data_IF_514811784610
#
_entry.id   IF_514811784610
#
_cell.length_a   1.000
_cell.length_b   1.000
_cell.length_c   1.000
_cell.angle_alpha   90.00
_cell.angle_beta   90.00
_cell.angle_gamma   90.00
#
_symmetry.space_group_name_H-M   'P 1'
#
loop_
_entity.id
_entity.type
_entity.pdbx_description
1 polymer ?
#
# COMPACT_ATOMS: atom_id res chain seq x y z
N UNK A 1 -8.41 -17.51 -11.42
CA UNK A 1 -7.79 -16.06 -11.00
C UNK A 1 -6.51 -16.12 -9.97
N UNK A 2 -5.88 -14.77 -11.12
CA UNK A 2 -4.74 -13.87 -11.44
C UNK A 2 -4.65 -13.01 -10.15
N UNK A 3 -4.14 -13.24 -9.09
CA UNK A 3 -3.55 -11.91 -8.43
C UNK A 3 -2.45 -11.35 -8.13
N UNK A 4 -2.16 -10.19 -8.51
CA UNK A 4 -1.29 -9.69 -8.24
C UNK A 4 -0.56 -8.95 -6.73
N UNK A 5 0.62 -9.33 -7.09
CA UNK A 5 1.19 -8.67 -6.03
C UNK A 5 2.34 -7.55 -6.03
N UNK A 6 2.32 -6.92 -4.55
CA UNK A 6 3.29 -5.77 -4.46
C UNK A 6 4.51 -6.68 -3.63
N UNK A 7 5.78 -6.13 -4.36
CA UNK A 7 6.97 -6.43 -3.33
C UNK A 7 7.54 -5.40 -2.46
N UNK A 8 6.61 -5.20 -1.41
CA UNK A 8 7.06 -4.29 -0.54
C UNK A 8 6.83 -4.81 0.46
N UNK A 9 7.65 -4.42 1.89
CA UNK A 9 7.84 -5.12 3.35
C UNK A 9 6.07 -4.43 3.92
N UNK A 10 5.23 -3.69 3.63
CA UNK A 10 4.00 -3.82 3.95
C UNK A 10 3.30 -4.61 3.85
N UNK A 11 3.56 -5.49 2.72
CA UNK A 11 2.55 -6.71 2.15
C UNK A 11 3.33 -8.04 2.77
N UNK A 12 3.95 -7.99 3.59
CA UNK A 12 4.93 -9.24 4.12
C UNK A 12 3.81 -10.00 5.23
N UNK A 13 2.50 -9.42 5.95
CA UNK A 13 2.42 -9.78 6.80
C UNK A 13 1.06 -10.76 6.18
N UNK A 14 0.59 -10.29 4.94
CA UNK A 14 -0.41 -10.59 4.10
C UNK A 14 -0.14 -11.83 3.42
N UNK A 15 1.46 -11.77 2.95
CA UNK A 15 2.24 -12.76 2.56
C UNK A 15 2.30 -14.07 2.78
N UNK A 16 2.84 -13.87 4.24
CA UNK A 16 2.61 -15.32 5.18
C UNK A 16 1.64 -15.53 5.93
N UNK A 17 0.58 -14.68 5.49
CA UNK A 17 -1.31 -15.31 5.54
C UNK A 17 -1.59 -15.83 4.31
N UNK A 18 -1.74 -15.71 3.56
CA UNK A 18 -1.85 -16.28 2.05
C UNK A 18 -1.31 -17.66 1.53
N UNK A 19 -0.05 -18.17 2.09
CA UNK A 19 1.03 -18.89 2.29
C UNK A 19 0.30 -19.61 2.49
N UNK A 20 -0.66 -19.61 3.48
CA UNK A 20 -1.22 -20.93 4.79
C UNK A 20 -2.52 -21.00 4.38
N UNK A 21 -3.75 -19.63 3.68
CA UNK A 21 -4.32 -20.09 3.82
C UNK A 21 -5.03 -20.80 2.45
N UNK A 22 -6.12 -21.71 2.70
CA UNK A 22 -6.61 -22.56 1.64
C UNK A 22 -7.20 -22.00 0.33
N UNK A 23 -6.14 -22.28 -0.66
CA UNK A 23 -6.26 -21.78 -2.07
C UNK A 23 -5.64 -22.75 -3.14
N UNK A 24 -6.26 -22.53 -4.33
CA UNK A 24 -5.60 -23.47 -5.55
C UNK A 24 -4.42 -23.37 -5.66
N UNK A 25 -3.77 -24.50 -6.03
CA UNK A 25 -2.07 -24.46 -5.92
C UNK A 25 -2.08 -23.27 -7.45
N UNK A 26 -2.30 -23.03 -8.25
CA UNK A 26 -2.26 -22.11 -9.25
C UNK A 26 -2.68 -20.83 -8.86
N UNK A 27 -3.02 -20.47 -7.85
CA UNK A 27 -3.31 -18.89 -7.29
C UNK A 27 -2.22 -18.82 -6.66
N UNK A 28 -1.33 -19.87 -5.93
CA UNK A 28 -0.13 -19.75 -5.04
C UNK A 28 0.87 -19.97 -6.01
N UNK A 29 1.18 -20.26 -6.99
CA UNK A 29 1.96 -20.20 -8.11
C UNK A 29 1.76 -18.81 -9.04
N UNK A 30 1.15 -17.88 -9.19
CA UNK A 30 0.84 -17.17 -10.25
C UNK A 30 1.39 -15.69 -8.81
N UNK A 31 0.81 -16.05 -7.48
CA UNK A 31 1.66 -15.04 -6.43
C UNK A 31 3.24 -15.08 -6.23
N UNK A 32 3.38 -16.32 -6.55
CA UNK A 32 5.20 -16.43 -6.71
C UNK A 32 6.06 -15.84 -8.09
N UNK A 33 5.03 -15.80 -9.22
CA UNK A 33 5.84 -15.69 -10.25
C UNK A 33 5.64 -14.07 -10.54
N UNK A 34 4.37 -13.47 -10.55
CA UNK A 34 4.28 -12.22 -10.56
C UNK A 34 4.12 -11.12 -9.38
N UNK A 35 5.58 -10.67 -9.06
CA UNK A 35 5.63 -9.70 -7.93
C UNK A 35 6.19 -8.39 -8.66
N UNK A 36 5.61 -7.37 -8.45
CA UNK A 36 6.16 -5.48 -8.92
C UNK A 36 5.79 -5.03 -8.12
N UNK A 37 5.92 -3.35 -8.63
CA UNK A 37 5.85 -2.19 -7.84
C UNK A 37 4.32 -1.71 -7.87
N UNK A 38 3.74 -0.28 -7.28
CA UNK A 38 2.53 -0.54 -7.07
C UNK A 38 2.09 -0.02 -8.30
N UNK A 39 2.69 1.22 -9.35
CA UNK A 39 2.23 1.44 -10.70
C UNK A 39 1.92 0.68 -11.84
N UNK A 40 2.84 -0.47 -11.70
CA UNK A 40 2.83 -1.71 -12.71
C UNK A 40 1.62 -2.42 -12.39
N UNK A 41 1.13 -2.70 -11.17
CA UNK A 41 0.57 -3.43 -10.74
C UNK A 41 -0.72 -3.01 -10.96
N UNK A 42 -1.02 -1.59 -10.95
CA UNK A 42 -2.12 -0.40 -11.61
C UNK A 42 -2.58 -0.79 -13.04
N UNK A 43 -1.17 -0.80 -13.79
CA UNK A 43 -1.47 -1.06 -14.77
C UNK A 43 -1.92 -2.65 -15.68
N UNK A 44 -1.43 -3.48 -14.85
CA UNK A 44 -2.00 -4.47 -15.18
C UNK A 44 -2.84 -4.99 -14.80
N UNK A 45 -3.40 -4.33 -13.34
CA UNK A 45 -5.10 -4.70 -13.22
C UNK A 45 -6.27 -3.87 -14.08
N UNK A 46 -6.08 -2.85 -14.52
CA UNK A 46 -6.99 -1.92 -15.50
C UNK A 46 -6.88 -2.44 -16.59
N UNK A 47 -5.90 -3.21 -17.24
CA UNK A 47 -5.77 -3.76 -18.30
C UNK A 47 -6.01 -5.21 -18.09
N UNK A 48 -6.84 -5.91 -17.06
CA UNK A 48 -7.69 -6.92 -16.84
C UNK A 48 -6.36 -7.80 -17.02
N UNK A 49 -4.93 -7.94 -16.93
CA UNK A 49 -4.04 -8.92 -17.39
C UNK A 49 -3.72 -9.45 -15.64
N UNK A 50 -4.18 -8.82 -14.53
CA UNK A 50 -4.50 -9.43 -13.37
C UNK A 50 -5.94 -9.34 -12.84
N UNK A 51 -6.75 -10.47 -12.19
CA UNK A 51 -7.71 -10.20 -11.22
C UNK A 51 -8.25 -9.42 -10.20
N UNK A 52 -7.23 -9.73 -9.52
CA UNK A 52 -7.36 -8.99 -8.45
C UNK A 52 -6.09 -8.56 -7.79
N UNK A 53 -5.55 -7.89 -6.70
CA UNK A 53 -4.74 -7.29 -5.99
C UNK A 53 -4.70 -5.84 -4.93
N UNK A 54 -3.17 -5.68 -4.45
CA UNK A 54 -3.16 -4.11 -3.56
C UNK A 54 -3.46 -3.65 -4.38
N UNK A 55 -4.45 -2.53 -5.11
CA UNK A 55 -4.19 -1.43 -6.11
C UNK A 55 -4.55 -0.43 -5.28
N UNK A 56 -3.49 0.70 -6.15
CA UNK A 56 -3.04 2.00 -5.28
C UNK A 56 -4.46 2.48 -5.08
N UNK A 57 -4.73 3.87 -4.01
CA UNK A 57 -6.23 4.32 -4.04
C UNK A 57 -6.65 5.39 -5.00
N UNK A 58 -5.45 5.73 -5.45
CA UNK A 58 -5.89 6.66 -6.91
C UNK A 58 -6.56 5.73 -8.13
N UNK A 59 -6.00 4.95 -8.41
CA UNK A 59 -6.39 3.75 -9.55
C UNK A 59 -7.48 3.07 -9.05
N UNK A 60 -7.46 2.69 -7.80
CA UNK A 60 -8.35 1.86 -7.15
C UNK A 60 -10.33 2.87 -7.22
N UNK A 61 -10.47 3.80 -7.52
CA UNK A 61 -11.39 4.90 -7.44
C UNK A 61 -12.74 4.45 -7.41
N UNK A 62 -13.20 3.53 -8.71
CA UNK A 62 -14.30 3.39 -9.52
C UNK A 62 -14.69 1.82 -8.85
N UNK A 63 -14.05 1.37 -8.27
CA UNK A 63 -13.98 0.10 -7.42
C UNK A 63 -14.68 0.24 -6.21
N UNK A 64 -15.78 -1.03 -5.77
CA UNK A 64 -16.93 -1.10 -4.79
C UNK A 64 -16.05 -1.13 -3.56
N UNK A 65 -16.40 -0.14 -2.65
CA UNK A 65 -15.90 -0.61 -0.81
C UNK A 65 -17.21 -1.57 -0.23
N UNK A 66 -16.52 -2.31 0.36
CA UNK A 66 -17.09 -3.52 1.13
C UNK A 66 -16.91 -2.99 2.44
N UNK A 67 -17.83 -3.27 3.81
CA UNK A 67 -17.27 -3.52 5.31
C UNK A 67 -16.35 -4.54 5.07
N UNK A 68 -16.16 -5.25 4.77
CA UNK A 68 -15.22 -6.01 5.05
C UNK A 68 -13.78 -6.43 3.92
N UNK A 69 -13.39 -5.14 2.93
CA UNK A 69 -12.37 -4.79 2.55
C UNK A 69 -11.09 -4.96 2.99
N UNK A 70 -10.26 -4.92 2.68
CA UNK A 70 -8.75 -4.87 2.89
C UNK A 70 -8.03 -3.60 1.99
N UNK A 71 -7.07 -3.09 2.61
CA UNK A 71 -6.29 -1.93 2.66
C UNK A 71 -4.86 -2.11 3.06
N UNK A 72 -4.17 -0.57 2.54
CA UNK A 72 -3.01 -0.48 3.45
C UNK A 72 -2.75 0.64 3.96
N UNK A 73 -3.00 0.74 5.10
CA UNK A 73 -3.34 2.43 6.04
C UNK A 73 -2.49 2.15 7.40
N UNK A 74 -2.20 4.13 7.18
CA UNK A 74 -1.57 4.13 7.88
C UNK A 74 -2.45 5.07 9.01
N UNK A 75 -2.58 5.82 10.21
CA UNK A 75 -3.27 6.56 10.91
C UNK A 75 -2.32 7.84 11.22
N UNK A 76 -1.37 7.50 11.17
CA UNK A 76 -0.13 8.89 11.67
C UNK A 76 0.82 8.60 10.48
N UNK A 77 1.94 8.27 11.09
CA UNK A 77 3.38 8.65 9.97
C UNK A 77 3.48 6.66 9.56
N UNK A 78 3.85 6.77 8.27
CA UNK A 78 3.97 5.45 7.64
C UNK A 78 5.16 5.35 7.33
N UNK A 79 6.09 5.93 7.81
CA UNK A 79 7.82 5.75 7.75
C UNK A 79 8.21 5.22 6.45
N UNK A 80 7.46 4.79 5.10
CA UNK A 80 7.57 4.40 3.86
C UNK A 80 6.88 5.08 2.97
N UNK A 81 7.06 6.66 2.85
CA UNK A 81 6.18 7.55 2.07
C UNK A 81 6.66 9.04 2.66
N UNK A 82 7.64 9.26 2.33
CA UNK A 82 8.45 10.52 2.87
C UNK A 82 8.55 11.35 1.46
N UNK A 83 8.61 12.79 1.93
CA UNK A 83 9.40 14.18 1.11
C UNK A 83 10.31 14.23 1.20
N UNK A 84 11.40 14.42 0.43
CA UNK A 84 13.22 14.95 0.79
C UNK A 84 13.34 15.97 0.38
N UNK A 85 13.98 16.55 0.72
CA UNK A 85 14.57 17.97 -0.36
C UNK A 85 13.63 18.93 -1.06
N UNK A 86 13.87 20.02 -1.78
CA UNK A 86 12.95 21.02 -2.19
C UNK A 86 12.89 20.76 -4.03
N UNK A 87 13.52 19.68 -4.88
CA UNK A 87 13.45 19.64 -5.90
C UNK A 87 12.60 18.23 -6.05
N UNK A 88 11.67 18.80 -6.94
CA UNK A 88 10.63 17.99 -7.16
C UNK A 88 10.92 16.98 -8.42
N UNK A 89 10.23 15.94 -7.53
CA UNK A 89 10.78 14.97 -8.23
C UNK A 89 9.50 13.60 -7.56
N UNK A 90 8.68 13.09 -8.75
CA UNK A 90 8.04 12.00 -8.75
C UNK A 90 8.12 10.97 -8.42
N UNK A 91 7.93 9.73 -7.56
CA UNK A 91 8.44 8.11 -7.45
C UNK A 91 7.79 7.38 -8.72
N UNK A 92 8.28 6.85 -9.73
CA UNK A 92 7.78 5.94 -10.97
C UNK A 92 7.04 4.80 -9.85
N UNK A 93 7.07 4.57 -9.08
CA UNK A 93 6.25 3.23 -8.44
C UNK A 93 4.71 3.24 -7.90
N UNK A 94 4.60 4.55 -7.57
CA UNK A 94 3.60 4.99 -6.51
C UNK A 94 2.86 6.43 -6.90
N UNK A 95 1.58 5.69 -7.75
CA UNK A 95 0.12 6.84 -8.32
C UNK A 95 -0.16 7.42 -6.81
N UNK A 96 -0.48 6.42 -5.95
CA UNK A 96 -0.94 7.75 -4.71
C UNK A 96 -0.29 8.45 -3.56
N UNK A 97 0.92 8.01 -3.70
CA UNK A 97 2.04 9.25 -2.83
C UNK A 97 2.47 10.47 -3.85
N UNK A 98 2.41 9.99 -5.07
CA UNK A 98 2.93 11.48 -5.68
C UNK A 98 1.46 12.27 -5.69
N UNK A 99 0.35 11.61 -5.86
CA UNK A 99 -1.17 12.23 -5.84
C UNK A 99 -1.49 13.33 -4.50
N UNK A 100 -1.03 12.34 -3.02
CA UNK A 100 -0.85 12.71 -2.45
C UNK A 100 0.17 14.25 -2.07
N UNK A 101 1.18 13.83 -2.24
CA UNK A 101 1.96 14.91 -1.98
C UNK A 101 1.56 16.42 -3.05
N UNK A 102 0.83 15.98 -3.74
CA UNK A 102 -0.04 17.12 -4.79
C UNK A 102 -1.18 17.72 -3.83
N UNK A 103 -1.51 16.85 -3.54
CA UNK A 103 -2.72 16.98 -3.09
C UNK A 103 -2.50 18.20 -1.55
N UNK A 104 -1.62 17.80 -1.45
CA UNK A 104 -1.01 18.36 0.09
C UNK A 104 -0.28 20.06 -0.56
N UNK A 105 0.33 19.81 -1.45
CA UNK A 105 1.09 21.24 -2.19
C UNK A 105 2.51 20.86 -1.68
N UNK A 106 2.90 19.79 -1.64
CA UNK A 106 4.37 19.80 -1.36
C UNK A 106 5.33 19.99 -1.95
N UNK A 107 6.54 20.33 -2.17
CA UNK A 107 7.83 20.68 -2.69
C UNK A 107 8.76 19.35 -2.87
N UNK A 108 9.54 18.86 -3.13
CA UNK A 108 10.44 17.79 -3.03
C UNK A 108 10.52 16.79 -3.89
N UNK A 109 11.13 15.69 -3.59
CA UNK A 109 11.76 14.19 -3.79
C UNK A 109 10.06 13.24 -3.33
N UNK A 110 9.71 12.32 -3.75
CA UNK A 110 8.22 11.59 -3.57
C UNK A 110 9.68 10.19 -2.80
N UNK A 111 9.85 9.69 -2.32
CA UNK A 111 10.31 8.50 -1.72
C UNK A 111 9.56 7.42 -1.78
N UNK A 112 9.36 5.79 -1.54
CA UNK A 112 8.49 4.86 -1.18
C UNK A 112 9.04 4.10 -1.27
N UNK A 113 8.57 2.85 -0.27
CA UNK A 113 8.80 1.77 0.13
C UNK A 113 9.95 1.68 0.67
N UNK A 114 10.82 0.49 0.10
CA UNK A 114 11.98 0.04 0.42
C UNK A 114 12.90 1.50 0.79
N UNK A 115 13.24 2.30 -0.14
CA UNK A 115 13.79 3.00 -0.60
C UNK A 115 13.25 3.96 0.49
N UNK A 116 12.25 4.12 1.05
CA UNK A 116 11.94 5.53 2.08
C UNK A 116 12.39 4.89 3.19
N UNK A 117 12.21 3.42 3.59
CA UNK A 117 12.70 3.14 5.05
C UNK A 117 13.67 2.90 5.12
N UNK A 118 14.89 2.67 4.16
CA UNK A 118 15.86 3.09 4.29
C UNK A 118 16.48 4.18 4.37
N UNK A 119 16.14 5.10 3.42
CA UNK A 119 16.01 6.56 4.03
C UNK A 119 15.99 7.09 5.33
N UNK A 120 15.33 6.66 5.75
CA UNK A 120 14.65 6.74 7.38
C UNK A 120 15.73 6.74 8.11
N UNK A 121 15.63 5.30 8.10
CA UNK A 121 16.59 4.77 9.47
C UNK A 121 17.87 4.92 8.85
N UNK A 122 18.51 5.28 8.15
CA UNK A 122 20.07 5.69 7.69
C UNK A 122 20.38 7.32 7.80
N UNK A 123 18.98 7.98 8.24
CA UNK A 123 19.23 9.17 7.96
C UNK A 123 18.60 10.40 9.32
N UNK A 124 18.87 9.91 10.42
CA UNK A 124 17.51 10.25 11.63
C UNK A 124 17.59 11.57 11.94
N UNK A 125 19.04 12.41 10.86
CA UNK A 125 18.99 13.87 11.25
C UNK A 125 18.71 14.75 10.13
N UNK A 126 17.61 13.94 9.38
CA UNK A 126 17.70 14.65 7.30
C UNK A 126 16.27 14.69 7.88
N UNK A 127 15.45 16.20 7.16
CA UNK A 127 14.54 16.49 7.25
C UNK A 127 13.77 16.12 5.77
N UNK A 128 13.37 15.34 6.77
CA UNK A 128 11.76 15.10 5.69
C UNK A 128 10.36 15.02 6.10
N UNK A 129 9.25 14.70 5.05
CA UNK A 129 8.08 15.03 5.42
C UNK A 129 7.34 13.70 5.61
N UNK A 130 6.76 13.04 6.79
CA UNK A 130 5.91 11.62 5.93
C UNK A 130 4.27 11.97 6.20
N UNK A 131 4.54 11.61 4.50
CA UNK A 131 3.33 11.78 3.99
C UNK A 131 1.88 11.66 5.05
N UNK A 132 1.68 10.47 5.17
CA UNK A 132 0.63 10.02 6.13
C UNK A 132 0.48 10.69 7.43
N UNK A 133 1.54 11.20 8.70
CA UNK A 133 1.49 12.32 9.36
C UNK A 133 0.73 13.38 9.33
N UNK A 134 1.66 14.44 7.76
CA UNK A 134 1.13 15.78 7.26
C UNK A 134 0.18 15.16 6.78
N UNK A 135 -1.27 14.15 6.46
CA UNK A 135 -2.30 14.14 6.39
C UNK A 135 -3.30 14.14 7.32
N UNK A 136 -2.67 13.18 8.29
CA UNK A 136 -3.55 12.90 9.18
C UNK A 136 -3.08 14.25 10.23
N UNK A 137 -2.41 14.88 10.57
CA UNK A 137 -2.21 16.40 10.75
C UNK A 137 -3.53 17.49 10.17
N UNK A 138 -3.64 17.55 8.93
CA UNK A 138 -4.42 18.32 8.36
C UNK A 138 -5.49 17.98 8.48
N UNK A 139 -5.93 16.04 8.23
CA UNK A 139 -7.36 16.14 8.06
C UNK A 139 -8.31 15.11 9.14
N UNK A 140 -7.05 14.85 10.24
CA UNK A 140 -7.74 13.80 11.62
C UNK A 140 -8.07 12.60 11.04
N UNK A 141 -8.11 11.76 9.84
CA UNK A 141 -8.07 10.47 9.05
C UNK A 141 -7.02 10.03 8.62
N UNK A 142 -6.79 9.09 8.88
CA UNK A 142 -5.77 7.73 8.20
C UNK A 142 -5.92 7.75 6.81
N UNK A 143 -4.46 7.44 6.20
CA UNK A 143 -4.49 8.00 4.63
C UNK A 143 -4.52 5.88 4.49
N UNK A 144 -5.51 6.10 3.08
CA UNK A 144 -5.36 4.47 2.34
C UNK A 144 -4.66 4.45 1.23
N UNK A 145 -3.45 4.04 1.40
CA UNK A 145 -2.43 4.25 0.09
C UNK A 145 -2.62 3.23 -0.92
N UNK A 146 -3.37 1.92 -0.26
CA UNK A 146 -3.88 0.88 -2.15
C UNK A 146 -5.29 0.40 -0.62
N UNK A 147 -5.74 -0.27 -1.59
CA UNK A 147 -7.14 -1.31 -1.08
C UNK A 147 -6.99 -2.47 -2.26
N UNK A 148 -7.66 -3.55 -1.68
CA UNK A 148 -7.88 -5.45 -2.61
C UNK A 148 -8.70 -4.76 -3.45
N UNK A 149 -8.30 -4.54 -4.69
CA UNK A 149 -9.70 -4.47 -5.66
C UNK A 149 -9.65 -5.92 -6.53
N UNK A 150 -11.01 -6.34 -7.27
CA UNK A 150 -11.05 -7.43 -7.77
C UNK A 150 -12.37 -7.24 -9.22
N UNK A 151 -12.29 -7.69 -9.82
CA UNK A 151 -13.26 -8.07 -11.06
C UNK A 151 -14.22 -8.92 -10.70
N UNK A 152 -13.91 -10.34 -10.05
CA UNK A 152 -14.65 -11.77 -10.15
C UNK A 152 -14.16 -11.95 -8.55
N UNK A 153 -15.33 -12.88 -8.60
CA UNK A 153 -15.00 -14.06 -6.93
C UNK A 153 -14.70 -13.08 -6.19
N UNK A 154 -16.14 -12.41 -6.19
CA UNK A 154 -16.52 -11.64 -4.41
C UNK A 154 -16.48 -12.16 -3.35
N UNK A 155 -17.28 -13.36 -3.32
CA UNK A 155 -17.33 -14.63 -2.09
C UNK A 155 -16.08 -14.91 -1.71
N UNK A 156 -14.94 -15.45 -2.78
CA UNK A 156 -13.65 -15.44 -2.03
C UNK A 156 -12.93 -14.70 -1.52
N UNK A 157 -12.95 -13.69 -2.01
CA UNK A 157 -12.15 -12.44 -1.72
C UNK A 157 -13.15 -11.75 0.01
N UNK A 158 -14.34 -11.98 -0.17
CA UNK A 158 -15.07 -11.59 1.49
C UNK A 158 -14.76 -12.75 2.61
N UNK A 159 -14.63 -14.13 2.16
CA UNK A 159 -13.59 -14.83 3.07
C UNK A 159 -12.57 -14.86 3.49
N UNK A 160 -11.65 -14.46 2.32
CA UNK A 160 -10.22 -14.63 2.67
C UNK A 160 -9.96 -13.13 3.56
N UNK A 161 -10.94 -11.84 2.82
CA UNK A 161 -10.36 -10.54 3.82
C UNK A 161 -11.01 -11.03 4.86
N UNK A 162 -12.46 -11.79 5.96
CA UNK A 162 -12.46 -11.81 7.38
C UNK A 162 -11.33 -12.65 7.90
N UNK A 163 -10.88 -13.67 7.15
CA UNK A 163 -9.77 -14.39 7.64
C UNK A 163 -8.93 -13.73 7.83
N UNK A 164 -8.36 -13.09 7.30
CA UNK A 164 -6.60 -11.62 7.49
C UNK A 164 -7.48 -11.08 8.30
N UNK A 165 -8.30 -10.42 8.69
CA UNK A 165 -8.60 -9.31 9.59
C UNK A 165 -8.90 -10.00 11.30
N UNK A 166 -9.37 -11.69 11.13
CA UNK A 166 -9.21 -12.54 12.43
C UNK A 166 -7.98 -12.90 12.74
N UNK A 167 -6.90 -13.45 11.97
CA UNK A 167 -6.08 -13.94 11.83
C UNK A 167 -4.83 -13.29 12.32
N UNK A 168 -4.13 -13.11 13.95
CA UNK A 168 -2.93 -12.47 13.93
C UNK A 168 -1.64 -13.23 13.49
N UNK A 169 -1.51 -12.43 12.67
CA UNK A 169 -0.10 -13.08 11.46
C UNK A 169 1.34 -12.90 12.12
N UNK A 170 1.73 -13.88 12.47
CA UNK A 170 2.96 -13.64 13.04
C UNK A 170 4.21 -14.14 11.69
N UNK A 171 5.07 -13.25 11.54
CA UNK A 171 5.70 -13.05 10.66
C UNK A 171 6.83 -14.71 11.51
N UNK A 172 7.08 -15.97 10.66
CA UNK A 172 8.37 -16.81 11.23
C UNK A 172 9.92 -15.45 10.78
N UNK A 173 10.59 -16.06 11.74
CA UNK A 173 11.85 -15.53 11.94
C UNK A 173 12.90 -15.51 10.47
N UNK A 174 12.89 -16.80 9.87
CA UNK A 174 13.15 -17.59 8.71
C UNK A 174 12.72 -16.05 7.20
N UNK A 175 11.24 -15.80 7.41
CA UNK A 175 11.29 -14.83 6.38
C UNK A 175 11.78 -13.41 6.77
N UNK A 176 11.36 -13.30 8.26
CA UNK A 176 12.00 -11.68 8.42
C UNK A 176 13.26 -11.59 8.17
N UNK A 177 14.31 -12.74 8.72
CA UNK A 177 15.74 -12.67 8.20
C UNK A 177 15.56 -12.51 6.32
N UNK A 178 15.34 -12.82 5.85
CA UNK A 178 15.31 -12.63 4.07
C UNK A 178 14.59 -11.73 3.99
N UNK A 179 14.03 -11.28 4.38
CA UNK A 179 13.47 -9.86 4.23
C UNK A 179 14.12 -8.18 5.19
N UNK A 180 15.43 -8.69 5.54
CA UNK A 180 16.09 -8.04 6.42
C UNK A 180 17.55 -8.31 5.24
N UNK A 181 18.24 -9.12 4.72
CA UNK A 181 18.74 -8.91 3.60
C UNK A 181 18.46 -8.44 2.67
N UNK A 182 17.58 -8.59 2.30
CA UNK A 182 16.67 -8.03 1.10
C UNK A 182 16.63 -6.12 0.72
N UNK A 183 16.54 -5.77 2.26
CA UNK A 183 16.05 -4.62 2.41
C UNK A 183 17.22 -3.88 2.97
N UNK A 184 17.99 -4.46 3.14
CA UNK A 184 19.44 -4.18 3.85
C UNK A 184 18.63 -2.85 5.06
N UNK A 185 17.50 -3.88 5.93
CA UNK A 185 17.22 -2.95 7.07
C UNK A 185 17.32 -3.88 8.27
N UNK A 186 17.28 -3.25 9.47
CA UNK A 186 17.49 -4.78 10.82
C UNK A 186 16.11 -4.95 11.24
N UNK A 187 15.74 -6.13 11.49
CA UNK A 187 14.65 -6.49 11.82
C UNK A 187 14.13 -6.07 12.60
N UNK A 188 14.47 -5.44 13.82
CA UNK A 188 13.53 -4.42 14.84
C UNK A 188 12.80 -3.22 13.58
N UNK A 189 14.02 -3.05 13.12
CA UNK A 189 13.41 -1.90 11.98
C UNK A 189 11.89 -2.17 11.41
N UNK A 190 12.19 -3.74 10.68
CA UNK A 190 11.21 -4.38 9.93
C UNK A 190 9.97 -4.56 10.95
N UNK A 191 10.49 -4.94 12.17
CA UNK A 191 8.94 -5.34 12.85
C UNK A 191 8.30 -3.19 13.43
N UNK A 192 9.17 -2.89 13.89
CA UNK A 192 9.20 -1.39 13.94
C UNK A 192 7.41 -0.75 13.08
N UNK A 193 8.27 -0.93 11.79
CA UNK A 193 7.77 -0.17 10.18
C UNK A 193 6.16 -0.80 10.34
N UNK A 194 6.28 -2.29 10.35
CA UNK A 194 5.11 -3.33 10.18
C UNK A 194 3.63 -2.94 10.87
N UNK A 195 4.17 -2.34 12.90
CA UNK A 195 3.32 -1.98 13.34
C UNK A 195 2.64 -0.50 13.01
N UNK A 196 3.28 0.13 12.38
CA UNK A 196 2.16 1.30 11.77
C UNK A 196 1.05 1.20 10.33
N UNK A 197 1.45 -0.16 9.98
CA UNK A 197 0.55 -0.64 8.81
C UNK A 197 -0.41 -0.99 9.22
N UNK A 198 -1.95 -0.75 8.85
CA UNK A 198 -3.09 -1.12 9.32
C UNK A 198 -3.91 -1.74 7.91
N UNK A 199 -4.69 -2.70 7.74
CA UNK A 199 -5.37 -3.66 6.53
C UNK A 199 -6.49 -3.27 6.93
N UNK A 200 -7.53 -3.24 7.80
CA UNK A 200 -8.96 -3.00 7.59
C UNK A 200 -9.79 -1.52 7.38
N UNK A 201 -10.37 -1.44 6.30
CA UNK A 201 -11.33 -0.51 5.79
C UNK A 201 -12.29 -0.13 5.90
N UNK A 202 -11.99 0.21 7.39
CA UNK A 202 -13.68 0.93 8.63
C UNK A 202 -14.03 2.07 7.93
N UNK A 203 -14.60 2.74 8.80
CA UNK A 203 -15.60 3.83 8.58
C UNK A 203 -15.10 4.64 8.72
N UNK A 204 -13.72 4.74 9.11
CA UNK A 204 -12.90 6.65 9.58
C UNK A 204 -11.73 5.93 8.28
N UNK A 205 -11.43 4.86 7.97
CA UNK A 205 -10.77 4.79 6.44
C UNK A 205 -11.37 5.26 5.27
N UNK A 206 -12.25 4.87 5.13
CA UNK A 206 -13.33 5.51 3.84
C UNK A 206 -13.55 6.50 4.37
N UNK A 207 -13.96 7.03 5.48
CA UNK A 207 -13.98 8.82 4.94
C UNK A 207 -12.47 9.47 4.93
N UNK A 208 -11.27 8.80 5.58
CA UNK A 208 -10.30 9.02 4.95
C UNK A 208 -9.90 9.18 3.01
N UNK A 209 -10.78 7.92 2.78
CA UNK A 209 -10.41 7.85 1.37
C UNK A 209 -11.52 8.62 0.25
N UNK A 210 -12.55 8.91 1.36
CA UNK A 210 -13.56 10.35 0.40
C UNK A 210 -12.32 11.38 0.61
N UNK A 211 -11.91 11.96 2.14
CA UNK A 211 -11.75 12.97 2.04
C UNK A 211 -10.34 13.36 0.85
N UNK A 212 -9.33 12.01 0.44
CA UNK A 212 -8.65 11.96 -0.52
C UNK A 212 -8.84 12.26 -1.94
N UNK A 213 -10.30 11.74 -2.48
CA UNK A 213 -10.73 11.34 -3.93
C UNK A 213 -11.08 12.93 -3.73
N UNK A 214 -11.88 13.50 -3.07
CA UNK A 214 -12.38 14.91 -3.09
C UNK A 214 -11.06 16.50 -3.14
N UNK A 215 -9.86 16.29 -2.61
CA UNK A 215 -8.77 16.49 -3.09
C UNK A 215 -8.51 16.35 -4.16
N UNK A 216 -8.28 15.51 -4.90
CA UNK A 216 -7.98 14.44 -6.49
C UNK A 216 -9.04 16.30 -7.09
N UNK A 217 -10.35 15.81 -7.08
CA UNK A 217 -11.23 16.93 -7.51
C UNK A 217 -10.74 18.08 -7.55
N UNK A 218 -10.67 18.74 -6.28
CA UNK A 218 -10.20 20.32 -6.02
C UNK A 218 -9.05 20.42 -6.66
N UNK A 219 -8.10 19.75 -6.95
CA UNK A 219 -6.59 20.73 -7.39
C UNK A 219 -6.50 19.79 -8.63
N UNK A 220 -7.58 19.33 -9.52
CA UNK A 220 -7.46 18.59 -10.87
C UNK A 220 -6.28 17.66 -10.82
N UNK A 221 -5.73 17.01 -10.10
CA UNK A 221 -5.29 15.52 -10.15
C UNK A 221 -5.44 14.67 -10.91
N UNK A 222 -5.07 14.46 -11.76
CA UNK A 222 -5.44 13.61 -13.38
C UNK A 222 -4.99 11.38 -12.17
N UNK A 223 -5.91 10.77 -12.33
CA UNK A 223 -6.14 9.80 -12.43
C UNK A 223 -5.47 8.47 -13.17
N UNK A 224 -4.90 7.31 -12.85
CA UNK A 224 -4.07 6.34 -14.00
C UNK A 224 -5.51 6.53 -14.94
N UNK A 225 -5.36 6.24 -15.85
CA UNK A 225 -6.73 5.94 -16.99
C UNK A 225 -6.20 4.52 -17.26
N UNK A 226 -7.48 3.88 -18.30
CA UNK A 226 -7.29 2.81 -19.55
C UNK A 226 -6.98 3.77 -20.50
N UNK A 227 -6.23 3.36 -21.02
CA UNK A 227 -6.00 4.04 -22.61
C UNK A 227 -7.11 3.19 -23.53
#
# INVERSE_FOLDING_TARGET
MRFGKIDYLNMLPFDVFIKSYPTPCYFKQFLRLKKTYPSKLNESFLFRRIDAGFISSIAGHSFALYPYSLGIVAYKEVLSVLVVGTKNAFDKESASSNALSQALGLKGEVLIGNKALQFYYSNPKKDFIDLAALWYEKKRLPFVFGRLCYYQNKDFYKRLSLAFKHQKTKIPYYILKEAALKTNLKRQDILHYLQKIYYTLGKKEQLGLKAFYRELLFKRIQKPKRF
#
